data_IF_332441823183
#
_entry.id   IF_332441823183
#
_cell.length_a   1.000
_cell.length_b   1.000
_cell.length_c   1.000
_cell.angle_alpha   90.00
_cell.angle_beta   90.00
_cell.angle_gamma   90.00
#
_symmetry.space_group_name_H-M   'P 1'
#
loop_
_entity.id
_entity.type
_entity.pdbx_description
1 polymer ?
#
# COMPACT_ATOMS: atom_id res chain seq x y z
N UNK A 1 -13.84 -16.66 -5.10
CA UNK A 1 -15.15 -16.29 -4.89
C UNK A 1 -15.66 -17.08 -3.16
N UNK A 2 -15.44 -16.92 -2.18
CA UNK A 2 -15.18 -17.68 -1.05
C UNK A 2 -18.04 -17.65 -0.71
N UNK A 3 -17.90 -19.06 -1.14
CA UNK A 3 -19.26 -19.04 -0.24
C UNK A 3 -19.27 -18.47 1.47
N UNK A 4 -19.97 -17.21 1.73
CA UNK A 4 -20.26 -16.86 2.57
C UNK A 4 -21.97 -17.69 3.29
N UNK A 5 -21.54 -18.32 4.32
CA UNK A 5 -22.26 -19.01 5.00
C UNK A 5 -23.34 -18.06 5.49
N UNK A 6 -24.61 -17.85 5.43
CA UNK A 6 -25.51 -17.13 5.90
C UNK A 6 -24.34 -16.50 7.48
N UNK A 7 -24.48 -15.63 8.05
CA UNK A 7 -24.01 -14.93 8.96
C UNK A 7 -22.55 -14.86 9.42
N UNK A 8 -21.88 -15.04 8.36
CA UNK A 8 -20.54 -14.81 9.26
C UNK A 8 -20.05 -13.54 8.45
N UNK A 9 -19.45 -12.80 9.19
CA UNK A 9 -18.89 -11.37 8.97
C UNK A 9 -17.40 -11.67 7.72
N UNK A 10 -17.60 -10.84 7.26
CA UNK A 10 -16.19 -10.96 6.07
C UNK A 10 -15.12 -10.46 6.92
N UNK A 11 -15.20 -9.87 8.13
CA UNK A 11 -13.92 -9.17 9.02
C UNK A 11 -14.08 -10.24 10.44
N UNK A 12 -12.49 -9.84 10.70
CA UNK A 12 -12.60 -10.36 12.56
C UNK A 12 -13.60 -9.22 13.01
N UNK A 13 -12.90 -8.28 13.20
CA UNK A 13 -13.00 -6.88 14.07
C UNK A 13 -13.09 -5.23 12.80
N UNK A 14 -14.28 -4.51 13.21
CA UNK A 14 -14.35 -3.53 12.48
C UNK A 14 -13.67 -2.02 14.10
N UNK A 15 -13.01 -2.73 14.98
CA UNK A 15 -12.98 -1.69 15.41
C UNK A 15 -11.44 -0.86 15.55
N UNK A 16 -11.06 0.08 15.52
CA UNK A 16 -9.35 0.65 15.42
C UNK A 16 -8.76 0.09 16.64
N UNK A 17 -8.57 -1.46 16.29
CA UNK A 17 -7.67 -2.41 16.87
C UNK A 17 -6.41 -2.97 16.63
N UNK A 18 -5.38 -2.63 16.60
CA UNK A 18 -4.11 -3.52 16.29
C UNK A 18 -4.05 -4.95 16.76
N UNK A 19 -3.68 -5.48 15.66
CA UNK A 19 -3.46 -6.92 15.85
C UNK A 19 -2.01 -7.00 15.48
N UNK A 20 -1.31 -7.95 16.75
CA UNK A 20 0.13 -8.41 16.96
C UNK A 20 0.22 -9.21 15.33
N UNK A 21 1.57 -9.06 14.68
CA UNK A 21 1.59 -9.80 13.19
C UNK A 21 2.99 -10.67 13.65
N UNK A 22 4.05 -9.77 14.41
CA UNK A 22 4.98 -10.89 15.00
C UNK A 22 5.31 -11.22 16.21
N UNK A 23 5.99 -12.32 16.64
CA UNK A 23 6.47 -12.51 17.70
C UNK A 23 7.47 -11.49 18.42
N UNK A 24 8.62 -11.23 17.59
CA UNK A 24 9.79 -10.46 17.55
C UNK A 24 9.44 -8.73 17.88
N UNK A 25 9.57 -8.13 18.89
CA UNK A 25 8.86 -6.74 19.10
C UNK A 25 9.25 -6.29 17.80
N UNK A 26 10.84 -5.97 17.45
CA UNK A 26 11.48 -5.41 16.51
C UNK A 26 10.72 -5.50 15.30
N UNK A 27 10.26 -6.99 14.72
CA UNK A 27 9.17 -6.72 13.62
C UNK A 27 8.15 -6.26 13.78
N UNK A 28 7.59 -6.14 14.98
CA UNK A 28 5.79 -5.81 15.28
C UNK A 28 6.33 -4.38 15.15
N UNK A 29 7.34 -4.03 15.71
CA UNK A 29 7.39 -2.42 15.44
C UNK A 29 7.32 -1.71 13.95
N UNK A 30 8.15 -2.28 13.21
CA UNK A 30 8.17 -1.84 11.86
C UNK A 30 7.10 -2.47 11.19
N UNK A 31 5.95 -3.21 11.39
CA UNK A 31 4.91 -3.08 10.76
C UNK A 31 3.39 -2.58 10.95
N UNK A 32 3.73 -1.62 11.91
CA UNK A 32 2.57 -0.84 12.39
C UNK A 32 3.11 0.56 11.99
N UNK A 33 2.34 0.90 10.94
CA UNK A 33 2.92 2.60 9.94
C UNK A 33 1.53 3.23 10.71
N UNK A 34 2.03 4.79 10.59
CA UNK A 34 0.78 5.58 10.88
C UNK A 34 0.31 6.17 9.55
N UNK A 35 -0.65 6.36 9.58
CA UNK A 35 -1.49 6.87 8.12
C UNK A 35 -1.02 8.14 7.50
N UNK A 36 -0.34 8.73 8.19
CA UNK A 36 0.37 9.81 7.35
C UNK A 36 1.76 9.39 6.40
N UNK A 37 2.43 8.23 6.83
CA UNK A 37 3.63 7.98 6.42
C UNK A 37 3.77 7.71 5.45
N UNK A 38 2.71 7.64 4.16
CA UNK A 38 2.71 7.55 2.59
C UNK A 38 3.28 9.53 2.16
N UNK A 39 2.34 10.15 2.93
CA UNK A 39 2.38 11.96 2.55
C UNK A 39 3.91 12.46 2.81
N UNK A 40 4.18 12.06 4.25
CA UNK A 40 5.45 12.52 4.82
C UNK A 40 6.94 11.94 3.74
N UNK A 41 6.68 10.57 2.86
CA UNK A 41 8.04 10.36 2.47
C UNK A 41 7.46 10.45 1.09
N UNK A 42 6.28 10.46 0.42
CA UNK A 42 6.36 11.01 -0.90
C UNK A 42 5.74 12.54 -1.27
N UNK A 43 5.36 13.15 -0.29
CA UNK A 43 5.21 14.50 -1.01
C UNK A 43 6.32 15.00 -1.21
N UNK A 44 7.22 14.99 -0.17
CA UNK A 44 8.92 15.60 -0.65
C UNK A 44 9.22 15.03 -1.79
N UNK A 45 9.35 13.94 -2.20
CA UNK A 45 9.71 13.12 -3.68
C UNK A 45 9.08 13.52 -4.71
N UNK A 46 8.05 14.20 -4.54
CA UNK A 46 7.11 14.55 -5.52
C UNK A 46 7.65 15.98 -6.02
N UNK A 47 7.64 16.88 -4.95
CA UNK A 47 8.03 17.93 -4.87
C UNK A 47 9.49 18.51 -5.28
N UNK A 48 10.31 17.62 -5.17
CA UNK A 48 11.73 17.51 -5.43
C UNK A 48 11.69 17.17 -7.06
N UNK A 49 10.81 16.31 -7.52
CA UNK A 49 10.99 15.96 -8.79
C UNK A 49 10.38 17.24 -9.44
N UNK A 50 9.11 17.64 -9.52
CA UNK A 50 8.52 19.11 -9.69
C UNK A 50 9.72 20.05 -10.08
N UNK A 51 10.47 20.42 -8.98
CA UNK A 51 11.33 21.29 -8.82
C UNK A 51 12.63 21.06 -9.97
N UNK A 52 12.91 20.04 -9.91
CA UNK A 52 13.77 19.12 -11.48
C UNK A 52 13.23 19.56 -12.84
N UNK A 53 12.14 18.72 -12.92
CA UNK A 53 11.61 19.28 -14.06
C UNK A 53 10.99 20.25 -14.28
N UNK A 54 10.88 21.76 -13.26
CA UNK A 54 10.54 22.99 -13.70
C UNK A 54 11.89 24.16 -13.91
N UNK A 55 12.51 24.04 -13.08
CA UNK A 55 14.17 25.08 -12.39
C UNK A 55 15.02 24.55 -13.02
N UNK A 56 15.31 22.74 -12.79
CA UNK A 56 16.57 22.33 -13.49
C UNK A 56 16.73 22.20 -15.16
N UNK A 57 15.62 21.23 -15.53
CA UNK A 57 15.27 20.99 -16.79
C UNK A 57 14.19 22.09 -17.84
N UNK A 58 14.06 23.00 -17.24
CA UNK A 58 13.46 23.99 -17.46
C UNK A 58 12.33 23.41 -18.39
N UNK A 59 11.29 22.12 -18.45
CA UNK A 59 10.39 21.55 -18.87
C UNK A 59 9.33 22.80 -19.12
N UNK A 60 7.94 22.88 -19.78
CA UNK A 60 7.14 23.76 -20.02
C UNK A 60 6.01 23.77 -18.81
N UNK A 61 5.98 24.41 -18.45
CA UNK A 61 4.21 23.52 -17.43
C UNK A 61 3.52 23.11 -18.16
N UNK A 62 3.03 22.82 -19.10
CA UNK A 62 1.86 21.82 -20.13
C UNK A 62 2.50 20.38 -19.95
N UNK A 63 4.04 20.20 -20.76
CA UNK A 63 4.71 19.18 -20.48
C UNK A 63 4.85 18.23 -19.07
N UNK A 64 5.06 19.20 -17.97
CA UNK A 64 4.75 18.50 -17.13
C UNK A 64 3.71 18.65 -16.42
N UNK A 65 2.87 19.12 -16.85
CA UNK A 65 1.47 18.60 -15.69
C UNK A 65 0.67 17.60 -17.20
N UNK A 66 1.28 16.97 -18.68
CA UNK A 66 1.13 15.86 -19.51
C UNK A 66 1.63 14.90 -18.61
N UNK A 67 2.55 14.67 -18.45
CA UNK A 67 3.33 13.69 -17.86
C UNK A 67 3.21 13.59 -16.31
N UNK A 68 2.51 14.74 -15.67
CA UNK A 68 1.56 14.28 -14.16
C UNK A 68 0.85 13.88 -14.34
N UNK A 69 -0.58 14.16 -15.39
CA UNK A 69 -1.39 13.45 -15.76
C UNK A 69 -1.25 11.91 -15.81
N UNK A 70 -0.79 11.69 -16.94
CA UNK A 70 0.13 10.40 -17.52
C UNK A 70 0.13 9.24 -16.27
N UNK A 71 1.26 10.05 -15.42
CA UNK A 71 1.47 9.06 -14.52
C UNK A 71 0.37 9.10 -13.28
N UNK A 72 -0.51 10.00 -12.99
CA UNK A 72 -2.30 9.42 -12.48
C UNK A 72 -2.81 8.36 -12.73
N UNK A 73 -2.71 8.35 -14.38
CA UNK A 73 -3.72 7.28 -15.08
C UNK A 73 -2.57 5.75 -15.09
N UNK A 74 -1.48 5.79 -14.80
CA UNK A 74 -0.78 4.89 -15.55
C UNK A 74 -0.72 4.26 -13.59
N UNK A 75 -0.68 5.38 -12.93
CA UNK A 75 -1.02 4.92 -11.02
C UNK A 75 -2.27 4.31 -10.85
N UNK A 76 -3.63 4.79 -11.43
CA UNK A 76 -4.47 3.68 -11.79
C UNK A 76 -5.10 2.43 -11.97
N UNK A 77 -3.83 2.21 -13.02
CA UNK A 77 -4.27 0.83 -13.57
C UNK A 77 -3.59 0.18 -12.95
N UNK A 78 -1.69 0.22 -12.43
CA UNK A 78 -1.24 -0.10 -11.69
C UNK A 78 -1.88 -0.44 -10.25
N UNK A 79 -2.77 -0.01 -9.40
CA UNK A 79 -3.33 0.13 -8.59
C UNK A 79 -4.34 -1.11 -8.71
N UNK A 80 -5.26 -1.04 -9.91
CA UNK A 80 -6.14 -1.91 -9.94
C UNK A 80 -5.21 -3.53 -10.30
N UNK A 81 -4.36 -3.39 -10.99
CA UNK A 81 -3.54 -4.72 -11.50
C UNK A 81 -2.91 -5.55 -10.22
N UNK A 82 -2.23 -4.82 -9.00
CA UNK A 82 -1.56 -5.14 -8.20
C UNK A 82 -2.65 -5.45 -7.39
N UNK A 83 -3.91 -4.52 -6.86
CA UNK A 83 -4.84 -4.99 -6.13
C UNK A 83 -5.85 -6.27 -6.49
N UNK A 84 -5.87 -6.25 -7.91
CA UNK A 84 -6.67 -7.76 -8.23
C UNK A 84 -6.05 -8.88 -8.43
N UNK A 85 -4.92 -8.67 -8.42
CA UNK A 85 -3.74 -9.84 -9.05
C UNK A 85 -3.06 -10.40 -8.25
N UNK A 86 -2.32 -9.71 -7.19
CA UNK A 86 -1.34 -9.17 -6.56
C UNK A 86 -2.02 -9.60 -4.89
N UNK A 87 -2.64 -8.44 -4.72
CA UNK A 87 -3.06 -7.99 -3.24
C UNK A 87 -4.35 -9.00 -2.74
N UNK A 88 -5.32 -9.83 -3.96
CA UNK A 88 -6.24 -10.53 -3.88
C UNK A 88 -6.04 -12.12 -4.41
N UNK A 89 -4.64 -12.08 -4.52
CA UNK A 89 -4.21 -14.10 -4.87
C UNK A 89 -4.17 -14.75 -3.87
N UNK A 90 -4.83 -15.97 -4.06
CA UNK A 90 -4.84 -16.85 -2.80
C UNK A 90 -3.84 -18.24 -3.07
N UNK A 91 -2.69 -18.18 -2.24
CA UNK A 91 -1.84 -19.10 -1.83
C UNK A 91 -1.78 -20.43 -1.47
N UNK A 92 -1.34 -21.40 -1.93
CA UNK A 92 -1.61 -22.61 -1.17
C UNK A 92 -0.66 -22.80 -0.43
N UNK A 93 0.02 -22.69 -0.24
CA UNK A 93 1.08 -23.01 0.82
C UNK A 93 1.17 -22.49 2.14
N UNK A 94 1.67 -22.89 3.27
CA UNK A 94 1.51 -22.35 4.49
C UNK A 94 2.49 -20.97 4.40
N UNK A 95 3.66 -20.90 4.30
CA UNK A 95 4.40 -19.57 4.05
C UNK A 95 4.04 -18.79 3.33
N UNK A 96 3.51 -19.17 2.33
CA UNK A 96 2.85 -18.28 0.82
C UNK A 96 1.50 -17.15 1.42
N UNK A 97 0.69 -18.08 2.66
CA UNK A 97 -0.92 -17.44 3.12
C UNK A 97 0.02 -16.44 4.29
N UNK A 98 0.72 -16.86 5.16
CA UNK A 98 1.66 -15.97 5.99
C UNK A 98 2.27 -14.77 5.51
N UNK A 99 2.50 -14.36 4.32
CA UNK A 99 3.10 -13.57 3.43
C UNK A 99 2.06 -12.73 2.98
N UNK A 100 1.21 -13.37 2.29
CA UNK A 100 -0.21 -12.59 1.79
C UNK A 100 -1.02 -11.91 2.74
N UNK A 101 -1.20 -13.00 4.42
CA UNK A 101 -1.73 -12.33 4.80
C UNK A 101 -0.83 -11.33 5.88
N UNK A 102 0.25 -11.14 5.94
CA UNK A 102 1.21 -9.99 5.94
C UNK A 102 1.00 -8.40 5.10
N UNK A 103 0.91 -8.73 4.08
CA UNK A 103 0.92 -7.58 2.77
C UNK A 103 -0.94 -6.82 2.77
N UNK A 104 -1.89 -7.56 2.97
CA UNK A 104 -3.22 -7.06 2.37
C UNK A 104 -4.36 -8.20 3.42
N UNK A 105 -4.04 -9.75 3.99
CA UNK A 105 -5.43 -10.08 4.32
C UNK A 105 -5.33 -9.54 5.85
N UNK A 106 -4.65 -8.94 6.60
CA UNK A 106 -4.72 -8.65 7.62
C UNK A 106 -5.83 -7.05 7.82
N UNK A 107 -5.91 -6.74 6.51
CA UNK A 107 -6.80 -5.40 6.52
C UNK A 107 -7.95 -5.76 6.01
N UNK A 108 -8.60 -6.86 5.26
CA UNK A 108 -9.41 -7.55 5.49
C UNK A 108 -10.64 -7.64 6.68
N UNK A 109 -8.89 -8.59 7.70
CA UNK A 109 -10.09 -8.76 8.75
C UNK A 109 -9.67 -7.28 9.69
N UNK A 110 -9.35 -6.46 9.53
CA UNK A 110 -9.58 -5.48 10.40
C UNK A 110 -8.98 -4.30 9.50
N UNK A 111 -9.88 -3.75 9.23
CA UNK A 111 -10.59 -2.76 7.91
C UNK A 111 -10.42 -1.50 8.56
N UNK A 112 -10.36 -1.12 10.42
CA UNK A 112 -10.62 -0.25 10.47
C UNK A 112 -9.04 0.35 11.84
N UNK A 113 -7.96 -0.61 11.31
CA UNK A 113 -6.99 -1.05 12.06
C UNK A 113 -6.09 0.07 11.66
N UNK A 114 -5.69 1.29 12.45
CA UNK A 114 -4.86 2.90 11.48
C UNK A 114 -3.71 2.19 11.08
N UNK A 115 -2.99 1.19 11.68
CA UNK A 115 -1.72 1.33 11.88
C UNK A 115 -1.31 0.25 10.89
N UNK A 116 -2.12 -0.47 10.15
CA UNK A 116 -2.33 -2.15 9.26
C UNK A 116 -2.88 -1.29 8.20
N UNK A 117 -3.73 -0.40 7.98
CA UNK A 117 -3.90 0.12 6.45
C UNK A 117 -3.31 0.56 5.74
N UNK A 118 -1.87 1.48 5.64
CA UNK A 118 -1.25 1.69 4.70
C UNK A 118 0.28 0.96 4.57
N UNK A 119 0.74 0.89 3.36
CA UNK A 119 1.72 -0.15 3.07
C UNK A 119 2.94 0.18 3.74
N UNK A 120 3.62 -0.70 4.51
CA UNK A 120 4.79 -0.16 5.57
C UNK A 120 5.93 0.32 4.34
N UNK A 121 6.94 1.14 4.99
CA UNK A 121 7.92 1.74 3.95
C UNK A 121 8.90 0.75 3.15
N UNK A 122 9.23 -0.81 4.08
CA UNK A 122 9.75 -1.61 4.39
C UNK A 122 9.57 -2.33 2.42
N UNK A 123 7.77 -1.71 2.28
CA UNK A 123 7.63 -2.80 1.08
C UNK A 123 6.92 -1.68 0.27
N UNK A 124 6.80 -0.59 0.26
CA UNK A 124 6.13 0.32 -0.54
C UNK A 124 7.54 1.29 -1.37
N UNK A 125 8.73 1.24 -0.40
CA UNK A 125 10.11 1.90 -1.59
C UNK A 125 10.55 1.20 -2.28
N UNK A 126 11.01 0.01 -2.57
CA UNK A 126 11.56 -0.94 -2.95
C UNK A 126 10.60 -1.50 -4.69
N UNK A 127 9.40 -1.06 -3.84
CA UNK A 127 8.08 -1.02 -5.09
C UNK A 127 8.89 0.00 -5.79
N UNK A 128 8.30 0.91 -5.28
CA UNK A 128 8.55 2.54 -5.84
C UNK A 128 9.85 2.18 -6.59
N UNK A 129 10.50 1.77 -6.35
CA UNK A 129 12.33 1.55 -7.29
C UNK A 129 12.41 0.74 -8.39
N UNK A 130 11.28 0.19 -8.46
CA UNK A 130 11.22 -0.89 -9.59
C UNK A 130 10.38 -0.33 -10.81
N UNK A 131 9.62 0.74 -10.71
CA UNK A 131 9.03 1.44 -11.48
C UNK A 131 9.58 3.04 -11.78
#
# INVERSE_FOLDING_TARGET
MANLAAGKKPYVSNKNETVRLFESDFLEFFSRVHPATPLILYVPVVGYMLYLALWQQKLSVMVVAGFFVLGVLLWTLLEYLIHRYIFHYEPKSGPGKRLHYIIHGVHHDYPNDAKRLVMPPSVSVPLALFF
#
